data_IF_044693062425
#
_entry.id   IF_044693062425
#
_cell.length_a   1.000
_cell.length_b   1.000
_cell.length_c   1.000
_cell.angle_alpha   90.00
_cell.angle_beta   90.00
_cell.angle_gamma   90.00
#
_symmetry.space_group_name_H-M   'P 1'
#
loop_
_entity.id
_entity.type
_entity.pdbx_description
1 polymer ?
#
# COMPACT_ATOMS: atom_id res chain seq x y z
N UNK A 1 27.68 3.73 -3.07
CA UNK A 1 26.56 3.32 -3.68
C UNK A 1 25.46 3.75 -3.21
N UNK A 2 24.53 4.47 -3.62
CA UNK A 2 23.09 4.47 -2.72
C UNK A 2 22.25 3.91 -3.60
N UNK A 3 21.62 3.03 -3.24
CA UNK A 3 20.32 2.50 -3.73
C UNK A 3 19.07 3.35 -3.30
N UNK A 4 18.11 3.50 -4.41
CA UNK A 4 16.48 3.93 -4.47
C UNK A 4 15.90 2.44 -3.16
N UNK A 5 15.03 3.03 -2.16
CA UNK A 5 14.35 2.00 -1.79
C UNK A 5 13.76 1.05 -2.79
N UNK A 6 13.02 1.39 -4.03
CA UNK A 6 12.92 0.36 -4.76
C UNK A 6 14.24 -0.47 -5.25
N UNK A 7 14.80 -0.21 -5.39
CA UNK A 7 16.00 -1.08 -5.83
C UNK A 7 16.51 -1.93 -4.27
N UNK A 8 16.50 -1.34 -3.39
CA UNK A 8 16.72 -2.34 -1.91
C UNK A 8 16.20 -3.58 -2.14
N UNK A 9 14.07 -2.94 -1.84
CA UNK A 9 13.25 -4.34 -1.80
C UNK A 9 13.67 -5.30 -3.06
N UNK A 10 13.91 -5.45 -4.19
CA UNK A 10 14.15 -6.10 -5.12
C UNK A 10 15.16 -6.89 -4.99
N UNK A 11 16.52 -6.22 -4.48
CA UNK A 11 17.25 -6.70 -4.35
C UNK A 11 17.67 -7.81 -3.01
N UNK A 12 16.38 -7.24 -1.89
CA UNK A 12 16.32 -7.90 -0.60
C UNK A 12 15.31 -9.53 -1.46
N UNK A 13 14.20 -9.21 -1.51
CA UNK A 13 13.42 -10.29 -2.16
C UNK A 13 14.03 -11.27 -3.00
N UNK A 14 14.90 -10.78 -4.13
CA UNK A 14 15.62 -11.68 -5.23
C UNK A 14 17.01 -12.63 -4.28
N UNK A 15 16.99 -11.99 -3.43
CA UNK A 15 18.41 -12.90 -2.19
C UNK A 15 17.94 -13.74 -1.66
N UNK A 16 16.60 -13.44 -0.82
CA UNK A 16 15.53 -13.86 0.02
C UNK A 16 15.09 -15.24 -1.23
N UNK A 17 14.76 -15.44 -1.76
CA UNK A 17 14.05 -15.99 -2.85
C UNK A 17 15.23 -17.35 -3.45
N UNK A 18 16.63 -16.64 -3.59
CA UNK A 18 18.05 -17.15 -3.86
C UNK A 18 18.32 -18.17 -2.68
N UNK A 19 18.51 -17.43 -1.38
CA UNK A 19 19.04 -18.29 -0.27
C UNK A 19 17.79 -19.53 0.07
N UNK A 20 16.32 -19.62 -0.08
CA UNK A 20 15.69 -20.59 -0.12
C UNK A 20 15.64 -21.95 -1.13
N UNK A 21 16.33 -21.69 -2.08
CA UNK A 21 16.34 -22.64 -2.97
C UNK A 21 15.52 -22.56 -4.09
N UNK A 22 14.42 -21.56 -4.12
CA UNK A 22 13.43 -21.54 -4.90
C UNK A 22 13.71 -20.34 -5.90
N UNK A 23 12.89 -20.97 -7.04
CA UNK A 23 12.45 -20.53 -8.39
C UNK A 23 11.14 -19.87 -8.14
N UNK A 24 10.69 -18.90 -9.27
CA UNK A 24 9.58 -18.20 -9.28
C UNK A 24 8.38 -19.40 -9.58
N UNK A 25 8.85 -20.26 -9.88
CA UNK A 25 7.22 -21.29 -10.41
C UNK A 25 7.13 -22.04 -9.12
N UNK A 26 7.95 -22.49 -7.71
CA UNK A 26 7.97 -22.82 -6.72
C UNK A 26 6.95 -21.74 -6.02
N UNK A 27 7.51 -20.61 -5.70
CA UNK A 27 7.13 -19.15 -5.52
C UNK A 27 5.64 -19.17 -5.18
N UNK A 28 5.47 -19.11 -6.84
CA UNK A 28 3.68 -19.23 -6.67
C UNK A 28 2.89 -20.38 -6.41
N UNK A 29 3.18 -21.16 -6.66
CA UNK A 29 2.85 -22.74 -6.16
C UNK A 29 2.72 -22.25 -4.56
N UNK A 30 3.47 -21.18 -3.49
CA UNK A 30 3.54 -21.46 -2.39
C UNK A 30 2.32 -20.26 -1.91
N UNK A 31 2.29 -19.37 -2.85
CA UNK A 31 1.58 -18.76 -2.77
C UNK A 31 -0.07 -18.76 -3.12
N UNK A 32 0.02 -19.61 -4.33
CA UNK A 32 -1.52 -20.29 -4.24
C UNK A 32 -2.07 -21.04 -3.40
N UNK A 33 -1.00 -21.60 -2.78
CA UNK A 33 -1.21 -21.88 -1.72
C UNK A 33 -2.16 -21.42 0.38
N UNK A 34 -0.92 -20.32 0.05
CA UNK A 34 -1.47 -19.11 0.79
C UNK A 34 -2.86 -18.65 0.75
N UNK A 35 -3.25 -18.36 -0.84
CA UNK A 35 -4.34 -17.75 -1.49
C UNK A 35 -5.40 -18.35 -0.45
N UNK A 36 -5.59 -19.98 -1.32
CA UNK A 36 -6.50 -21.22 -1.00
C UNK A 36 -6.82 -20.94 0.81
N UNK A 37 -5.54 -21.13 1.32
CA UNK A 37 -5.80 -20.94 2.81
C UNK A 37 -6.66 -20.10 3.49
N UNK A 38 -6.72 -18.61 2.69
CA UNK A 38 -7.19 -17.42 3.63
C UNK A 38 -8.59 -17.42 2.45
N UNK A 39 -8.78 -17.93 1.71
CA UNK A 39 -10.33 -17.47 0.75
C UNK A 39 -10.81 -18.94 0.57
N UNK A 40 -10.93 -20.11 0.78
CA UNK A 40 -11.02 -21.56 0.34
C UNK A 40 -10.92 -21.86 -1.32
N UNK A 41 -10.54 -20.76 -1.88
CA UNK A 41 -10.67 -20.90 -3.43
C UNK A 41 -9.02 -21.41 -3.82
N UNK A 42 -9.33 -22.37 -5.21
CA UNK A 42 -7.96 -23.16 -6.01
C UNK A 42 -7.52 -21.97 -6.96
N UNK A 43 -6.57 -21.90 -6.35
CA UNK A 43 -5.23 -20.52 -7.21
C UNK A 43 -4.35 -21.45 -7.97
N UNK A 44 -4.42 -21.66 -9.83
CA UNK A 44 -3.44 -21.76 -10.70
C UNK A 44 -2.21 -20.99 -10.66
N UNK A 45 -1.22 -21.54 -9.94
CA UNK A 45 0.15 -20.99 -10.00
C UNK A 45 0.77 -20.55 -11.39
N UNK A 46 0.59 -20.44 -12.47
CA UNK A 46 0.57 -20.23 -13.39
C UNK A 46 -0.07 -18.40 -13.64
N UNK A 47 -1.33 -18.17 -13.49
CA UNK A 47 -2.06 -17.52 -13.13
C UNK A 47 -1.48 -16.22 -12.50
N UNK A 48 -0.77 -16.81 -11.26
CA UNK A 48 0.20 -15.96 -10.18
C UNK A 48 1.42 -15.07 -10.86
N UNK A 49 2.00 -16.16 -12.57
CA UNK A 49 3.39 -15.85 -12.29
C UNK A 49 3.72 -14.49 -12.92
N UNK A 50 2.93 -13.49 -13.74
CA UNK A 50 3.38 -12.10 -14.41
C UNK A 50 3.19 -11.19 -12.63
N UNK A 51 2.01 -11.27 -11.95
CA UNK A 51 1.65 -10.43 -10.79
C UNK A 51 3.29 -10.98 -10.16
N UNK A 52 3.31 -11.97 -9.65
CA UNK A 52 4.88 -12.39 -8.73
C UNK A 52 6.17 -11.48 -9.56
N UNK A 53 6.48 -12.21 -10.93
CA UNK A 53 7.71 -11.51 -11.48
C UNK A 53 7.41 -9.90 -11.65
N UNK A 54 6.53 -9.28 -11.20
CA UNK A 54 6.13 -7.51 -11.68
C UNK A 54 6.48 -7.08 -9.86
N UNK A 55 6.43 -8.19 -9.41
CA UNK A 55 6.46 -7.67 -7.48
C UNK A 55 7.91 -7.86 -6.87
N UNK A 56 8.28 -9.13 -7.54
CA UNK A 56 10.04 -9.27 -7.54
C UNK A 56 10.90 -8.18 -8.21
N UNK A 57 10.25 -7.44 -9.94
CA UNK A 57 11.22 -6.94 -10.67
C UNK A 57 11.48 -5.68 -10.02
N UNK A 58 9.97 -4.92 -9.83
CA UNK A 58 9.38 -3.75 -9.36
C UNK A 58 8.52 -3.94 -7.88
N UNK A 59 9.25 -3.86 -6.81
CA UNK A 59 8.10 -4.10 -5.74
C UNK A 59 7.41 -3.50 -5.41
N UNK A 60 7.29 -1.98 -5.54
CA UNK A 60 6.69 -0.66 -5.28
C UNK A 60 5.78 -0.26 -6.45
N UNK A 61 5.42 -1.16 -7.38
CA UNK A 61 4.29 -0.81 -8.10
C UNK A 61 3.15 -1.65 -8.27
N UNK A 62 3.71 -3.10 -7.52
CA UNK A 62 3.09 -3.91 -6.88
C UNK A 62 1.62 -3.97 -5.90
N UNK A 63 1.03 -4.92 -6.14
CA UNK A 63 -0.14 -4.66 -4.93
C UNK A 63 0.30 -5.17 -3.67
N UNK A 64 0.15 -4.73 -2.71
CA UNK A 64 0.90 -4.34 -1.50
C UNK A 64 0.35 -6.08 -0.86
N UNK A 65 -0.98 -6.11 -0.78
CA UNK A 65 -1.37 -7.51 -1.31
C UNK A 65 -0.52 -8.54 -1.38
N UNK A 66 0.23 -9.13 -2.68
CA UNK A 66 1.19 -9.24 -2.99
C UNK A 66 2.31 -9.54 -2.77
N UNK A 67 3.01 -8.08 -2.12
CA UNK A 67 4.20 -7.74 -1.42
C UNK A 67 3.89 -9.08 0.42
N UNK A 68 2.47 -8.72 0.64
CA UNK A 68 2.95 -9.65 1.59
C UNK A 68 3.02 -11.02 1.55
N UNK A 69 1.93 -11.27 0.68
CA UNK A 69 2.17 -12.77 0.37
C UNK A 69 3.27 -13.50 -0.10
N UNK A 70 3.96 -12.72 -1.13
CA UNK A 70 5.53 -12.99 -1.10
C UNK A 70 6.22 -13.04 -0.15
N UNK A 71 6.42 -12.09 0.77
CA UNK A 71 7.31 -12.17 2.41
C UNK A 71 6.88 -13.46 3.04
N UNK A 72 5.56 -13.37 3.41
CA UNK A 72 4.82 -14.67 3.91
C UNK A 72 5.79 -16.16 3.39
N UNK A 73 5.54 -16.50 2.20
CA UNK A 73 5.85 -17.30 1.27
C UNK A 73 7.51 -17.97 1.55
N UNK A 74 8.26 -16.70 1.84
CA UNK A 74 9.53 -16.40 2.00
C UNK A 74 9.99 -16.50 3.32
N UNK A 75 9.00 -16.52 4.29
CA UNK A 75 9.09 -16.87 6.00
C UNK A 75 9.82 -16.00 5.99
N UNK A 76 8.64 -14.65 6.32
CA UNK A 76 9.31 -13.06 6.29
C UNK A 76 7.87 -12.73 7.00
N UNK A 77 8.41 -11.59 7.71
CA UNK A 77 7.36 -10.46 7.99
C UNK A 77 7.11 -9.18 7.71
N UNK A 78 6.13 -9.17 7.53
CA UNK A 78 5.60 -7.31 7.06
C UNK A 78 5.28 -6.40 8.30
N UNK A 79 6.67 -5.36 8.97
CA UNK A 79 6.65 -4.77 9.52
C UNK A 79 6.05 -3.21 9.13
N UNK A 80 5.10 -2.58 9.57
CA UNK A 80 4.73 -1.22 9.20
C UNK A 80 5.23 -0.31 10.70
N UNK A 81 5.94 0.64 10.59
CA UNK A 81 6.31 1.20 11.91
C UNK A 81 6.29 2.66 11.44
N UNK A 82 5.07 3.50 12.18
CA UNK A 82 4.90 4.39 12.24
C UNK A 82 6.10 5.68 13.53
N UNK A 83 6.73 6.82 12.61
CA UNK A 83 7.28 7.29 13.80
C UNK A 83 5.39 8.20 14.64
N UNK A 84 6.34 8.00 16.12
CA UNK A 84 5.51 9.18 17.25
C UNK A 84 5.11 10.72 16.15
N UNK A 85 4.26 11.03 16.08
CA UNK A 85 3.78 12.85 15.74
C UNK A 85 2.89 13.21 16.90
N UNK A 86 3.16 14.65 17.64
CA UNK A 86 2.75 14.83 18.56
C UNK A 86 1.88 15.68 17.15
N UNK A 87 0.15 16.40 17.22
CA UNK A 87 -0.42 16.95 16.31
C UNK A 87 -0.59 18.59 17.03
N UNK A 88 0.34 19.13 17.28
CA UNK A 88 0.39 20.55 17.43
C UNK A 88 -0.46 21.19 16.32
N UNK A 89 -1.85 21.56 16.84
CA UNK A 89 -2.85 22.57 16.33
C UNK A 89 -2.41 23.60 17.11
N UNK A 90 -1.75 24.24 15.48
CA UNK A 90 -1.87 25.80 16.16
C UNK A 90 -2.66 26.14 15.56
N UNK A 91 -3.52 26.75 17.19
CA UNK A 91 -4.25 27.94 16.45
C UNK A 91 -5.40 27.66 15.49
N UNK A 92 -6.84 27.50 16.24
CA UNK A 92 -7.96 28.22 16.02
C UNK A 92 -7.95 29.34 14.83
N UNK A 93 -8.85 30.00 14.12
CA UNK A 93 -9.21 31.28 13.83
C UNK A 93 -10.06 30.61 13.31
N UNK A 94 -10.96 31.42 14.50
CA UNK A 94 -12.46 31.42 14.34
C UNK A 94 -13.11 32.71 13.82
N UNK A 95 -13.74 32.43 12.63
CA UNK A 95 -14.35 33.38 12.07
C UNK A 95 -16.15 32.94 12.06
N UNK A 96 -16.57 33.58 13.65
CA UNK A 96 -17.88 33.92 13.86
C UNK A 96 -18.17 34.89 12.47
N UNK A 97 -18.59 34.27 11.63
CA UNK A 97 -19.78 35.05 10.94
C UNK A 97 -21.26 35.21 11.62
N UNK A 98 -20.87 36.06 12.55
CA UNK A 98 -22.45 36.54 13.32
C UNK A 98 -21.99 37.97 12.46
N UNK A 99 -23.29 38.92 11.73
CA UNK A 99 -23.83 40.00 11.18
C UNK A 99 -23.00 39.51 9.20
N UNK A 100 -23.68 38.99 8.28
CA UNK A 100 -25.15 39.83 8.39
C UNK A 100 -26.26 38.79 7.35
N UNK A 101 -27.00 38.19 8.12
CA UNK A 101 -27.86 37.63 7.38
C UNK A 101 -28.97 38.65 6.71
N UNK A 102 -28.95 39.58 7.50
CA UNK A 102 -30.09 40.99 7.39
C UNK A 102 -29.90 41.44 5.96
N UNK A 103 -28.91 42.14 6.17
CA UNK A 103 -28.08 42.92 4.73
C UNK A 103 -28.40 42.46 3.18
N UNK A 104 -28.14 41.15 3.32
CA UNK A 104 -28.14 40.65 1.74
C UNK A 104 -29.93 40.42 1.42
N UNK A 105 -31.05 40.58 2.39
CA UNK A 105 -32.19 41.00 2.29
C UNK A 105 -32.97 42.19 1.87
N UNK A 106 -32.30 43.14 2.01
CA UNK A 106 -32.65 44.48 1.99
C UNK A 106 -31.96 44.55 0.27
N UNK A 107 -31.17 44.26 0.05
CA UNK A 107 -30.66 44.57 -1.20
C UNK A 107 -31.75 43.77 -2.20
N UNK A 108 -32.15 42.68 -2.26
CA UNK A 108 -33.11 42.33 -3.32
C UNK A 108 -34.58 42.60 -3.08
N UNK A 109 -34.88 43.55 -1.86
CA UNK A 109 -36.21 44.07 -2.29
C UNK A 109 -36.40 46.01 -3.11
N UNK A 110 -34.96 46.46 -3.05
CA UNK A 110 -35.41 47.99 -3.69
C UNK A 110 -34.83 47.64 -5.47
N UNK A 111 -34.66 46.12 -5.86
CA UNK A 111 -34.64 45.87 -7.33
C UNK A 111 -36.11 45.43 -8.25
N UNK A 112 -37.38 45.52 -7.55
CA UNK A 112 -38.23 45.60 -8.23
C UNK A 112 -39.76 46.10 -8.02
#
# INVERSE_FOLDING_TARGET
MVYSCAEMQKIILQQRLKAMGLNKFQLAKLIAGIRERKDGKEYDPRSLSSAIRQALEQPGRSRLETIEEIVEALDGELVIRWKKYERVVKGYQEISLDSSAEEIAEQLLEEE
#
